data_IF_572124024784
#
_entry.id   IF_572124024784
#
_cell.length_a   1.000
_cell.length_b   1.000
_cell.length_c   1.000
_cell.angle_alpha   90.00
_cell.angle_beta   90.00
_cell.angle_gamma   90.00
#
_symmetry.space_group_name_H-M   'P 1'
#
loop_
_entity.id
_entity.type
_entity.pdbx_description
1 polymer ?
2 non-polymer ?
#
# COMPACT_ATOMS: atom_id res chain seq x y z
CA UNK A 1 -14.55 -40.64 -7.76
CA UNK A 2 -11.20 -42.32 -8.47
CA UNK A 3 -10.82 -45.75 -10.05
CA UNK A 4 -7.40 -47.38 -9.57
CA UNK A 5 -7.31 -50.10 -12.23
CA UNK A 6 -4.68 -52.78 -12.80
CA UNK A 7 -1.80 -52.64 -12.41
CA UNK A 8 -0.94 -50.88 -9.15
CA UNK A 9 1.50 -47.97 -9.34
CA UNK A 10 1.49 -45.24 -6.69
CA UNK A 11 2.77 -42.17 -8.53
CA UNK A 12 0.38 -40.85 -11.17
CA UNK A 13 -2.85 -41.91 -9.44
CA UNK A 14 -1.47 -42.03 -5.90
CA UNK A 15 -0.12 -38.88 -4.26
CA UNK A 16 0.68 -38.68 -0.55
CA UNK A 17 1.58 -35.64 1.52
CA UNK A 18 4.62 -36.38 2.81
CA UNK A 19 7.22 -37.94 0.48
CA UNK A 20 7.81 -40.76 2.98
CA UNK A 21 4.04 -41.39 3.19
CA UNK A 22 3.81 -41.50 -0.62
CA UNK A 23 6.71 -43.98 -0.75
CA UNK A 24 4.98 -46.17 1.86
CA UNK A 25 1.73 -46.08 -0.14
CA UNK A 26 3.63 -47.08 -3.30
CA UNK A 27 5.26 -49.98 -1.42
CA UNK A 28 1.84 -51.12 -0.17
CA UNK A 29 0.45 -50.98 -3.71
CA UNK A 30 3.40 -53.05 -4.99
CA UNK A 31 2.81 -55.62 -2.23
CA UNK A 32 -0.88 -55.82 -3.15
CA UNK A 33 0.03 -56.33 -6.82
CA UNK A 34 2.46 -59.11 -5.87
CA UNK A 35 -0.24 -60.79 -3.77
CA UNK A 36 -2.69 -60.58 -6.70
CA UNK A 37 -0.09 -62.13 -9.01
CA UNK A 38 0.49 -64.96 -6.52
CA UNK A 39 -2.35 -66.80 -4.79
CA UNK A 40 0.81 -66.46 -2.73
CA UNK A 41 -0.57 -66.72 0.82
CA UNK A 42 2.78 -65.57 2.24
CA UNK A 43 2.83 -62.60 -0.16
CA UNK A 44 -0.72 -61.66 0.89
CA UNK A 45 0.30 -61.85 4.57
CA UNK A 46 3.31 -59.61 3.88
CA UNK A 47 1.08 -57.10 2.08
CA UNK A 48 -1.35 -57.09 5.04
CA UNK A 49 1.56 -56.49 7.44
CA UNK A 50 2.79 -53.60 5.29
CA UNK A 51 -0.70 -52.09 5.27
CA UNK A 52 -0.90 -52.40 9.07
CA UNK A 53 2.49 -50.69 9.42
CA UNK A 54 1.33 -47.86 7.14
CA UNK A 55 -1.83 -47.44 9.23
CA UNK A 56 0.25 -47.31 12.42
CA UNK A 57 2.52 -44.65 10.86
CA UNK A 58 -0.54 -42.60 9.85
CA UNK A 59 -1.91 -42.86 13.40
CA UNK A 60 1.44 -41.72 14.82
CA UNK A 61 1.48 -38.75 12.42
CA UNK A 62 -2.07 -37.81 13.47
CA UNK A 63 -1.26 -35.28 16.19
CA UNK A 64 -3.60 -32.29 15.85
CA UNK A 65 -5.51 -31.82 12.61
CA UNK A 66 -7.12 -35.04 11.41
CA UNK A 67 -5.89 -38.54 10.55
CA UNK A 68 -8.61 -39.87 8.26
CA UNK A 69 -11.14 -40.93 10.91
CA UNK A 70 -9.43 -43.30 13.37
CA UNK A 71 -12.58 -45.44 13.54
CA UNK A 72 -12.74 -45.57 9.74
CA UNK A 73 -9.08 -46.63 9.59
CA UNK A 74 -9.74 -49.37 12.16
CA UNK A 75 -12.72 -50.61 10.11
CA UNK A 76 -10.57 -50.68 6.96
CA UNK A 77 -7.89 -52.66 8.81
CA UNK A 78 -10.51 -55.14 10.03
CA UNK A 79 -11.84 -55.54 6.47
CA UNK A 80 -8.30 -56.16 5.20
CA UNK A 81 -7.74 -58.80 7.90
CA UNK A 82 -11.02 -60.50 6.94
CA UNK A 83 -9.83 -60.19 3.35
CA UNK A 84 -7.83 -63.37 3.93
CA UNK A 85 -10.57 -65.84 3.01
CA UNK A 86 -10.92 -62.81 0.79
CA UNK A 87 -10.79 -64.00 -2.81
CA UNK A 88 -11.17 -62.18 -6.13
CA UNK A 89 -13.98 -59.94 -4.90
CA UNK A 90 -11.85 -59.27 -1.82
CA UNK A 91 -8.86 -58.16 -3.90
CA UNK A 92 -11.03 -56.05 -6.23
CA UNK A 93 -12.97 -54.69 -3.24
CA UNK A 94 -9.71 -53.80 -1.48
CA UNK A 95 -8.46 -52.01 -4.61
CA UNK A 96 -11.73 -50.04 -4.81
CA UNK A 97 -11.40 -49.06 -1.14
CA UNK A 98 -7.82 -47.90 -1.74
CA UNK A 99 -8.97 -45.83 -4.73
CA UNK A 100 -11.72 -44.24 -2.63
CA UNK A 101 -9.20 -43.40 0.11
CA UNK A 102 -6.89 -41.81 -2.48
CA UNK A 103 -9.79 -39.75 -3.84
CA UNK A 104 -10.67 -38.59 -0.31
CA UNK A 105 -7.03 -37.60 0.29
CA UNK A 106 -6.41 -33.88 -0.18
CA UNK A 107 -5.42 -32.08 3.02
CA UNK A 108 -5.35 -34.85 5.62
CA UNK A 109 -3.27 -36.82 3.12
CA UNK A 110 -2.19 -33.75 1.14
CA UNK A 111 -0.88 -30.39 2.34
CA UNK A 112 -1.60 -30.08 6.05
CA UNK A 113 0.04 -32.92 7.99
CA UNK B 1 -6.10 45.16 -13.91
CA UNK B 2 -2.38 44.68 -13.24
CA UNK B 3 -0.79 41.40 -12.19
CA UNK B 4 2.69 41.70 -10.66
CA UNK B 5 4.10 38.16 -10.90
CA UNK B 6 7.36 36.81 -9.50
CA UNK B 7 9.93 38.15 -9.20
CA UNK B 8 9.49 41.67 -7.86
CA UNK B 9 11.12 44.49 -9.82
CA UNK B 10 9.79 48.05 -9.59
CA UNK B 11 10.70 49.59 -12.94
CA UNK B 12 8.79 48.12 -15.88
CA UNK B 13 5.59 47.28 -13.98
CA UNK B 14 6.04 49.80 -11.18
CA UNK B 15 6.13 53.53 -11.94
CA UNK B 16 5.91 56.19 -9.24
CA UNK B 17 5.50 59.94 -9.61
CA UNK B 18 8.21 61.22 -8.06
CA UNK B 19 11.60 59.61 -8.73
CA UNK B 20 12.22 59.29 -4.98
CA UNK B 21 8.79 57.66 -4.53
CA UNK B 22 9.55 55.20 -7.35
CA UNK B 23 12.90 54.34 -5.74
CA UNK B 24 11.17 53.75 -2.39
CA UNK B 25 8.59 51.48 -4.08
CA UNK B 26 11.40 49.52 -5.75
CA UNK B 27 13.17 49.12 -2.39
CA UNK B 28 9.93 47.88 -0.80
CA UNK B 29 9.47 45.37 -3.62
CA UNK B 30 13.06 44.13 -3.15
CA UNK B 31 12.45 43.74 0.59
CA UNK B 32 9.26 41.76 -0.09
CA UNK B 33 11.15 39.50 -2.51
CA UNK B 34 13.87 38.92 0.10
CA UNK B 35 11.23 38.04 2.70
CA UNK B 36 9.61 35.57 0.27
CA UNK B 37 12.99 33.97 -0.39
CA UNK B 38 13.61 33.64 3.36
CA UNK B 39 10.96 32.38 5.78
CA UNK B 40 13.33 34.96 7.22
CA UNK B 41 11.22 36.44 10.03
CA UNK B 42 13.73 39.27 10.46
CA UNK B 43 13.65 39.98 6.71
CA UNK B 44 9.83 40.06 6.78
CA UNK B 45 9.92 42.49 9.73
CA UNK B 46 12.37 44.73 7.85
CA UNK B 47 10.11 44.68 4.78
CA UNK B 48 7.10 45.63 6.93
CA UNK B 49 9.08 48.51 8.46
CA UNK B 50 10.07 49.72 4.98
CA UNK B 51 6.43 49.58 3.87
CA UNK B 52 5.37 51.59 6.95
CA UNK B 53 8.05 54.20 6.21
CA UNK B 54 6.84 54.45 2.60
CA UNK B 55 3.25 54.92 3.80
CA UNK B 56 4.38 57.66 6.21
CA UNK B 57 6.25 59.41 3.36
CA UNK B 58 3.14 59.22 1.16
CA UNK B 59 1.03 60.69 3.98
CA UNK B 60 3.54 63.53 4.42
CA UNK B 61 3.46 64.23 0.67
CA UNK B 62 -0.36 64.31 0.74
CA UNK B 63 -0.90 68.06 1.18
CA UNK B 64 -3.73 69.18 -1.10
CA UNK B 65 -4.83 66.91 -3.93
CA UNK B 66 -5.26 63.31 -2.79
CA UNK B 67 -3.04 60.71 -1.11
CA UNK B 68 -4.70 57.43 -2.08
CA UNK B 69 -7.47 57.39 0.55
CA UNK B 70 -5.91 57.76 4.01
CA UNK B 71 -8.38 55.24 5.43
CA UNK B 72 -7.55 52.79 2.63
CA UNK B 73 -3.83 53.21 3.32
CA UNK B 74 -4.42 52.56 7.03
CA UNK B 75 -6.40 49.41 6.19
CA UNK B 76 -3.58 48.20 3.93
CA UNK B 77 -1.04 48.82 6.70
CA UNK B 78 -3.21 46.86 9.15
CA UNK B 79 -3.47 43.97 6.67
CA UNK B 80 0.32 43.98 6.22
CA UNK B 81 0.81 43.91 10.02
CA UNK B 82 -1.61 40.98 10.29
CA UNK B 83 0.32 39.44 7.40
CA UNK B 84 2.83 38.20 9.97
CA UNK B 85 1.09 34.92 10.80
CA UNK B 86 0.57 35.63 7.14
CA UNK B 87 1.88 32.65 5.18
CA UNK B 88 1.90 31.83 1.47
CA UNK B 89 -1.58 33.21 0.86
CA UNK B 90 -0.51 36.29 2.82
CA UNK B 91 2.54 36.87 0.62
CA UNK B 92 0.56 36.23 -2.59
CA UNK B 93 -2.33 38.34 -1.28
CA UNK B 94 0.08 41.16 -0.41
CA UNK B 95 1.59 41.00 -3.92
CA UNK B 96 -1.90 41.16 -5.46
CA UNK B 97 -2.75 44.19 -3.30
CA UNK B 98 0.47 45.90 -4.40
CA UNK B 99 -0.36 45.19 -8.05
CA UNK B 100 -3.85 46.64 -7.58
CA UNK B 101 -2.37 49.77 -5.97
CA UNK B 102 0.06 50.15 -8.89
CA UNK B 103 -2.83 49.81 -11.37
CA UNK B 104 -4.81 52.47 -9.46
CA UNK B 105 -1.79 54.80 -9.55
CA UNK B 106 -2.00 57.41 -12.31
CA UNK B 107 -2.30 60.97 -11.02
CA UNK B 108 -2.21 60.57 -7.25
CA UNK B 109 0.83 58.37 -7.79
CA UNK B 110 1.59 59.75 -11.25
CA UNK B 111 1.71 63.34 -12.49
CA UNK B 112 0.04 65.56 -9.90
CA UNK B 113 1.79 65.26 -6.54
X LIG C 1 -5.44 -43.71 5.64
X LIG D 1 -2.84 -44.31 3.48
X LIG E 1 -0.15 54.19 -1.46
X LIG F 1 2.98 53.35 -2.62
#
# INVERSE_FOLDING_TARGET
GFPIPDPYVWDPSFRTFYSIIDDEHKTLFNGIFHLAIDDNADNLGELRRCTGKHFLNQEVLMEASQYQFYDEHKKEHDGFINALDNWKGDVKWAKAWLVNHIKTIDFKYKGKI
GFPIPDPYVWDPSFRTFYSIIDDEHKTLFNGIFHLAIDDNADNLGELRRCTGKHFLNQEVLMEASQYQFYDEHKKEHDGFINALDNWKGDVKWAKAWLVNHIKTIDFKYKGKI
FE FE
FE FE
FE FE
FE FE
#
